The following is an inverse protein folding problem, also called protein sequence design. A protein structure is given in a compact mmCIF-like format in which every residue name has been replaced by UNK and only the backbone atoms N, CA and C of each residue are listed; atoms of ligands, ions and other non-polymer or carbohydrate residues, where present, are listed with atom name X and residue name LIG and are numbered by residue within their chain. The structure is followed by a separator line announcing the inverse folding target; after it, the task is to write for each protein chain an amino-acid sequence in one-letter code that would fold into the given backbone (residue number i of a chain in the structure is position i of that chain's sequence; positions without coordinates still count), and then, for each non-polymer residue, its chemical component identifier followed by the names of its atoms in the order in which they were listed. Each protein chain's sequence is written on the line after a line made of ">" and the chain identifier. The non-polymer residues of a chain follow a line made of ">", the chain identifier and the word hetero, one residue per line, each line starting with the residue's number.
data_IF_081416581448
#
_entry.id   IF_081416581448
#
_cell.length_a   1.000
_cell.length_b   1.000
_cell.length_c   1.000
_cell.angle_alpha   90.00
_cell.angle_beta   90.00
_cell.angle_gamma   90.00
#
_symmetry.space_group_name_H-M   'P 1'
#
loop_
_entity.id
_entity.type
_entity.pdbx_description
1 polymer ?
#
# COMPACT_ATOMS: atom_id res chain seq x y z
N UNK A 1 -9.20 15.77 19.94
CA UNK A 1 -9.80 14.84 18.58
C UNK A 1 -8.97 13.59 18.42
N UNK A 2 -10.23 12.30 17.94
CA UNK A 2 -9.79 11.19 18.05
C UNK A 2 -9.24 10.98 16.90
N UNK A 3 -8.91 11.52 15.93
CA UNK A 3 -8.31 11.22 14.58
C UNK A 3 -7.97 12.88 13.94
N UNK A 4 -6.91 12.39 13.39
CA UNK A 4 -5.89 13.14 12.07
C UNK A 4 -5.96 12.74 10.73
N UNK A 5 -6.76 13.09 9.71
CA UNK A 5 -6.64 12.81 8.44
C UNK A 5 -5.21 13.33 7.93
N UNK A 6 -4.10 12.83 7.27
CA UNK A 6 -3.20 13.61 6.62
C UNK A 6 -3.36 13.38 5.08
N UNK A 7 -3.30 14.14 4.25
CA UNK A 7 -3.70 14.00 2.57
C UNK A 7 -2.50 14.97 2.28
N UNK A 8 -1.25 14.25 1.91
CA UNK A 8 0.02 14.77 1.26
C UNK A 8 -0.40 14.71 -0.24
N UNK A 9 -0.10 15.91 -0.64
CA UNK A 9 -0.30 16.16 -2.34
C UNK A 9 0.98 16.43 -3.00
N UNK A 10 1.20 16.69 -4.39
CA UNK A 10 1.80 16.88 -4.75
C UNK A 10 1.43 16.77 -6.54
N UNK A 11 1.67 18.57 -6.83
CA UNK A 11 1.03 19.02 -8.41
C UNK A 11 0.14 18.00 -8.62
N UNK A 12 -1.13 17.38 -8.39
CA UNK A 12 -2.30 17.18 -8.30
C UNK A 12 -3.84 17.63 -7.35
N UNK A 13 -4.14 19.18 -7.97
CA UNK A 13 -4.77 19.31 -7.24
C UNK A 13 -6.31 18.94 -7.61
N UNK A 14 -6.41 18.29 -8.27
CA UNK A 14 -8.32 17.71 -8.92
C UNK A 14 -7.99 16.03 -7.98
N UNK A 15 -7.08 15.54 -7.65
CA UNK A 15 -6.80 14.24 -7.05
C UNK A 15 -6.54 14.79 -5.37
N UNK A 16 -6.14 15.95 -4.83
CA UNK A 16 -6.54 16.03 -3.71
C UNK A 16 -7.79 16.59 -3.37
N UNK A 17 -8.32 17.35 -4.19
CA UNK A 17 -9.87 17.93 -3.98
C UNK A 17 -11.13 16.40 -3.68
N UNK A 18 -10.43 15.50 -4.79
CA UNK A 18 -11.54 13.88 -4.38
C UNK A 18 -10.87 13.65 -2.99
N UNK A 19 -9.85 13.18 -2.51
CA UNK A 19 -9.47 13.05 -1.18
C UNK A 19 -10.08 13.42 -0.15
N UNK A 20 -9.76 14.97 -0.01
CA UNK A 20 -10.57 15.61 1.03
C UNK A 20 -11.94 15.95 0.95
N UNK A 21 -12.94 16.03 -0.19
CA UNK A 21 -14.02 15.72 -0.51
C UNK A 21 -14.64 14.24 0.66
N UNK A 22 -13.97 13.61 -0.14
CA UNK A 22 -14.26 11.81 0.95
C UNK A 22 -13.91 11.90 1.99
N UNK A 23 -12.70 12.71 3.10
CA UNK A 23 -12.60 12.59 4.17
C UNK A 23 -13.23 13.24 4.93
N UNK A 24 -13.87 14.41 4.24
CA UNK A 24 -15.11 15.59 5.15
C UNK A 24 -16.27 15.41 5.08
N UNK A 25 -17.20 13.74 4.41
CA UNK A 25 -17.90 13.34 4.33
C UNK A 25 -18.23 11.84 5.57
N UNK A 26 -17.28 11.80 6.24
CA UNK A 26 -17.31 10.99 7.37
C UNK A 26 -18.85 10.86 8.26
N UNK A 27 -19.43 10.10 8.24
CA UNK A 27 -20.53 9.91 9.52
C UNK A 27 -19.81 9.82 11.18
N UNK A 28 -18.73 10.69 11.33
CA UNK A 28 -17.75 10.89 12.35
C UNK A 28 -17.34 12.54 12.49
N UNK A 29 -17.85 12.97 13.55
CA UNK A 29 -17.41 14.49 13.90
C UNK A 29 -16.01 14.32 14.51
N UNK A 30 -15.48 13.55 15.27
CA UNK A 30 -14.04 13.97 16.06
C UNK A 30 -13.15 13.82 15.49
N UNK A 31 -12.85 14.30 14.45
CA UNK A 31 -11.66 14.36 13.63
C UNK A 31 -10.99 15.88 13.04
N UNK A 32 -9.63 15.64 11.99
CA UNK A 32 -10.04 16.77 11.54
C UNK A 32 -9.17 16.37 10.24
N UNK A 33 -8.51 17.14 9.26
CA UNK A 33 -8.01 16.80 8.05
C UNK A 33 -6.76 17.81 7.92
N UNK A 34 -5.66 17.26 7.97
CA UNK A 34 -4.71 17.99 7.41
C UNK A 34 -3.98 17.76 5.96
N UNK A 35 -4.59 19.23 5.21
CA UNK A 35 -3.75 18.76 3.75
C UNK A 35 -2.49 19.82 4.19
N UNK A 36 -1.23 18.59 3.19
CA UNK A 36 0.12 19.02 2.82
C UNK A 36 0.27 19.14 1.53
N UNK A 37 0.91 20.36 1.27
CA UNK A 37 1.16 20.65 -0.24
C UNK A 37 2.25 20.75 -0.86
N UNK A 38 2.89 19.80 -0.76
CA UNK A 38 4.28 20.01 -1.18
C UNK A 38 4.32 20.45 -3.36
N UNK A 39 3.09 21.00 -3.68
CA UNK A 39 3.10 21.38 -4.96
C UNK A 39 3.97 22.61 -5.26
N UNK A 40 4.38 23.07 -6.61
CA UNK A 40 4.97 23.84 -7.34
C UNK A 40 3.79 25.03 -7.13
N UNK A 41 3.83 26.11 -7.31
CA UNK A 41 3.65 27.60 -7.02
C UNK A 41 2.16 26.81 -7.20
N UNK A 42 2.32 26.93 -8.85
CA UNK A 42 1.42 27.49 -9.47
C UNK A 42 -0.05 26.07 -9.27
N UNK A 43 0.75 24.99 -9.06
CA UNK A 43 -0.68 23.75 -8.43
C UNK A 43 -0.82 24.34 -7.42
N UNK A 44 -0.07 25.02 -6.36
CA UNK A 44 -0.24 25.25 -4.76
C UNK A 44 -1.13 26.29 -5.06
N UNK A 45 -1.57 27.11 -6.02
CA UNK A 45 -2.49 28.15 -5.69
C UNK A 45 -3.83 28.00 -5.83
N UNK A 46 -4.29 26.45 -6.95
CA UNK A 46 -5.32 25.89 -7.20
C UNK A 46 -5.78 24.85 -6.17
N UNK A 47 -4.67 24.23 -5.29
CA UNK A 47 -5.08 23.33 -4.14
C UNK A 47 -5.57 24.28 -2.58
N UNK A 48 -5.29 25.71 -3.00
CA UNK A 48 -5.45 26.53 -1.99
C UNK A 48 -7.28 27.27 -2.31
N UNK A 49 -7.15 27.50 -3.55
CA UNK A 49 -8.78 27.85 -3.73
C UNK A 49 -9.67 26.79 -3.60
N UNK A 50 -9.15 25.85 -3.87
CA UNK A 50 -10.34 24.61 -3.71
C UNK A 50 -10.39 24.38 -1.98
N UNK A 51 -9.39 24.30 -1.10
CA UNK A 51 -9.55 24.48 0.11
C UNK A 51 -10.49 25.70 1.06
N UNK A 52 -10.49 26.99 0.22
CA UNK A 52 -10.96 27.83 0.22
C UNK A 52 -12.32 27.86 0.07
N UNK A 53 -13.08 27.59 -0.88
CA UNK A 53 -14.31 27.07 -1.43
C UNK A 53 -14.91 26.14 -0.77
N UNK A 54 -14.27 24.97 -0.25
CA UNK A 54 -15.00 23.97 0.62
C UNK A 54 -15.06 24.57 1.69
N UNK A 55 -14.89 25.36 2.20
CA UNK A 55 -14.45 26.53 3.59
C UNK A 55 -14.84 25.34 4.95
N UNK A 56 -14.25 24.77 5.00
CA UNK A 56 -14.55 23.41 6.03
C UNK A 56 -13.50 23.60 7.20
N UNK A 57 -13.99 24.19 8.54
CA UNK A 57 -13.33 24.50 9.34
C UNK A 57 -12.47 23.38 10.28
N UNK A 58 -12.72 22.14 9.66
CA UNK A 58 -11.90 20.80 10.00
C UNK A 58 -10.50 21.15 9.08
N UNK A 59 -10.72 21.34 7.96
CA UNK A 59 -9.39 21.59 7.39
C UNK A 59 -7.79 22.06 7.68
N UNK A 60 -6.93 21.62 7.94
CA UNK A 60 -5.91 22.39 7.99
C UNK A 60 -4.96 22.43 6.53
N UNK A 61 -4.62 23.72 6.50
CA UNK A 61 -4.00 23.79 4.55
C UNK A 61 -2.28 23.73 5.26
N UNK A 62 -0.83 22.99 5.06
CA UNK A 62 0.31 23.41 5.11
C UNK A 62 1.05 23.16 4.27
N UNK A 63 1.87 23.90 3.95
CA UNK A 63 2.73 23.68 3.07
C UNK A 63 4.43 24.10 3.38
N UNK A 64 5.06 23.47 2.93
CA UNK A 64 7.01 22.96 3.51
C UNK A 64 7.42 24.14 2.80
N UNK A 65 8.49 24.91 3.47
CA UNK A 65 9.31 25.71 3.65
C UNK A 65 9.79 25.89 1.65
N UNK A 66 10.32 24.94 1.42
CA UNK A 66 10.34 24.65 0.54
C UNK A 66 10.32 23.02 -0.43
N UNK A 67 10.38 22.92 -1.57
CA UNK A 67 9.95 21.79 -2.47
C UNK A 67 10.61 20.54 -2.03
N UNK A 68 10.33 19.17 -1.61
CA UNK A 68 10.69 18.35 -0.64
C UNK A 68 10.78 16.92 -1.69
N UNK A 69 11.27 15.95 -1.59
CA UNK A 69 11.13 14.58 -2.01
C UNK A 69 10.06 13.79 -0.82
N UNK A 70 9.21 12.70 -1.60
CA UNK A 70 8.18 12.38 -0.95
C UNK A 70 8.42 11.90 0.58
N UNK A 71 9.44 11.38 0.73
CA UNK A 71 10.33 11.15 1.75
C UNK A 71 10.04 12.03 2.83
N UNK A 72 10.71 12.91 2.28
CA UNK A 72 11.19 13.93 3.44
C UNK A 72 9.80 14.90 3.58
N UNK A 73 8.76 15.02 2.80
CA UNK A 73 8.09 15.70 3.14
C UNK A 73 6.77 15.14 4.04
N UNK A 74 6.75 13.79 3.93
CA UNK A 74 5.83 13.06 4.90
C UNK A 74 6.89 13.14 6.70
N UNK A 75 8.29 13.16 6.50
CA UNK A 75 8.82 13.43 7.37
C UNK A 75 8.54 14.40 8.24
N UNK A 76 8.04 15.18 7.38
CA UNK A 76 7.93 16.58 7.88
C UNK A 76 6.04 17.02 8.21
N UNK A 77 5.25 16.51 7.32
CA UNK A 77 3.93 17.08 7.72
C UNK A 77 3.22 15.68 8.56
N UNK A 78 3.67 14.69 8.92
CA UNK A 78 2.97 13.55 9.37
C UNK A 78 2.70 13.87 11.28
N UNK A 79 4.00 14.50 11.75
CA UNK A 79 4.08 14.35 13.36
C UNK A 79 4.01 16.23 13.22
N UNK A 80 3.25 16.88 12.49
CA UNK A 80 2.65 18.40 12.64
C UNK A 80 0.77 17.39 13.02
N UNK A 81 0.35 16.47 12.96
CA UNK A 81 -1.04 15.72 12.99
C UNK A 81 -1.29 15.77 14.52
N UNK A 82 -2.83 16.63 14.80
CA UNK A 82 -2.54 16.36 16.41
C UNK A 82 -3.76 15.90 17.04
N UNK A 83 -4.33 14.64 16.14
CA UNK A 83 -4.98 13.66 16.21
C UNK A 83 -4.50 12.44 17.64
N UNK A 84 -5.28 12.16 18.46
CA UNK A 84 -5.00 10.66 18.83
C UNK A 84 -4.20 9.58 18.01
N UNK A 85 -5.19 9.30 17.25
CA UNK A 85 -4.68 8.55 16.21
C UNK A 85 -4.52 9.67 14.49
N UNK A 86 -3.29 9.09 14.11
CA UNK A 86 -3.10 9.51 12.54
C UNK A 86 -3.05 8.34 11.46
N UNK A 87 -3.95 8.74 10.42
CA UNK A 87 -3.88 8.32 9.38
C UNK A 87 -3.39 8.94 7.95
N UNK A 88 -2.92 8.07 6.92
CA UNK A 88 -2.80 9.01 5.65
C UNK A 88 -3.64 8.38 4.62
N UNK A 89 -4.14 9.45 4.13
CA UNK A 89 -5.27 9.26 2.77
C UNK A 89 -4.56 10.05 1.77
N UNK A 90 -3.78 9.24 0.70
CA UNK A 90 -2.93 9.81 -0.05
C UNK A 90 -4.55 10.38 -1.06
N UNK A 91 -3.60 11.24 -1.55
CA UNK A 91 -4.77 12.23 -3.47
C UNK A 91 -5.28 11.05 -4.15
N UNK A 92 -5.00 9.78 -3.90
CA UNK A 92 -5.07 8.51 -4.85
C UNK A 92 -6.62 7.84 -4.26
N UNK A 93 -6.72 8.08 -2.86
CA UNK A 93 -7.77 7.54 -2.64
C UNK A 93 -8.37 7.96 -1.89
N UNK A 94 -10.11 7.43 -1.72
CA UNK A 94 -10.99 8.09 -0.41
C UNK A 94 -11.68 7.24 0.30
N UNK A 95 -12.42 7.79 1.34
CA UNK A 95 -12.64 7.26 2.33
C UNK A 95 -14.13 7.02 2.24
N UNK A 96 -14.68 6.04 2.39
CA UNK A 96 -15.64 5.59 2.69
C UNK A 96 -16.78 6.20 4.30
N UNK A 97 -18.11 6.69 3.81
CA UNK A 97 -18.38 7.36 4.65
C UNK A 97 -18.42 7.09 6.27
N UNK A 98 -18.37 5.53 6.17
CA UNK A 98 -18.83 4.84 7.42
C UNK A 98 -17.24 4.60 8.03
N UNK A 99 -16.08 4.79 7.29
CA UNK A 99 -14.76 4.51 7.86
C UNK A 99 -14.46 4.52 9.42
N UNK A 100 -14.38 6.00 9.42
CA UNK A 100 -13.41 6.71 10.92
C UNK A 100 -14.84 6.13 11.96
N UNK A 101 -16.08 5.96 11.77
CA UNK A 101 -17.25 5.20 12.51
C UNK A 101 -16.23 4.03 13.10
N UNK A 102 -16.29 3.17 12.43
CA UNK A 102 -15.88 1.88 12.50
C UNK A 102 -14.42 1.62 12.90
N UNK A 103 -13.24 2.24 12.45
CA UNK A 103 -12.47 2.30 13.35
C UNK A 103 -12.43 3.03 14.91
N UNK A 104 -13.03 4.29 15.43
CA UNK A 104 -13.76 4.51 16.08
C UNK A 104 -14.21 3.27 17.18
N UNK A 105 -15.24 2.64 16.57
CA UNK A 105 -15.80 1.95 17.53
C UNK A 105 -14.87 0.43 18.23
N UNK A 106 -13.94 -0.34 17.09
CA UNK A 106 -12.83 -1.27 17.53
C UNK A 106 -11.71 -0.43 18.49
N UNK A 107 -11.40 0.77 18.10
CA UNK A 107 -10.36 1.42 19.01
C UNK A 107 -10.74 1.60 20.29
N UNK A 108 -12.21 1.98 20.42
CA UNK A 108 -13.18 2.39 21.93
C UNK A 108 -12.90 1.31 22.18
N UNK A 109 -13.18 -0.20 21.79
CA UNK A 109 -13.27 -1.50 22.66
C UNK A 109 -11.94 -2.23 22.84
N UNK A 110 -11.15 -1.46 22.06
CA UNK A 110 -9.82 -2.43 22.98
C UNK A 110 -8.52 -1.27 22.85
N UNK A 111 -7.29 -1.89 23.23
CA UNK A 111 -6.27 -0.70 23.55
C UNK A 111 -5.35 -1.05 21.72
N UNK A 112 -5.93 -0.63 21.42
CA UNK A 112 -5.09 -0.29 20.35
C UNK A 112 -4.00 0.73 19.64
N UNK A 113 -2.69 0.38 19.42
CA UNK A 113 -1.87 1.39 18.89
C UNK A 113 -1.81 1.65 17.06
N UNK A 114 -2.01 0.38 16.71
CA UNK A 114 -1.97 0.37 15.10
C UNK A 114 -3.14 -0.58 14.88
N UNK A 115 -3.90 0.12 13.83
CA UNK A 115 -4.85 -0.57 13.21
C UNK A 115 -5.14 -0.20 11.94
N UNK A 116 -4.98 -1.88 11.27
CA UNK A 116 -4.93 -1.59 9.80
C UNK A 116 -6.08 -2.23 8.96
N UNK A 117 -6.17 -1.66 7.57
CA UNK A 117 -7.93 -2.49 6.94
C UNK A 117 -7.18 -2.10 5.65
N UNK A 118 -8.27 -2.91 4.28
CA UNK A 118 -8.27 -2.97 3.23
C UNK A 118 -8.91 -1.86 2.45
N UNK A 119 -8.61 -2.02 1.00
CA UNK A 119 -9.53 -1.12 0.28
C UNK A 119 -9.75 -1.93 -0.54
N UNK A 120 -11.08 -1.44 -1.32
CA UNK A 120 -12.21 -1.61 -2.34
C UNK A 120 -10.78 -0.61 -3.48
N UNK A 121 -11.10 -0.94 -5.04
CA UNK A 121 -10.12 -0.07 -5.90
C UNK A 121 -10.69 0.33 -7.59
N UNK A 122 -10.15 0.87 -8.23
CA UNK A 122 -10.46 1.22 -9.63
C UNK A 122 -8.99 0.90 -10.40
N UNK A 123 -9.10 0.53 -11.33
CA UNK A 123 -7.93 0.17 -12.24
C UNK A 123 -7.70 0.54 -12.98
N UNK A 124 -9.11 1.57 -13.72
CA UNK A 124 -9.16 1.96 -15.21
C UNK A 124 -8.59 3.38 -14.72
N UNK A 125 -7.35 3.73 -15.77
CA UNK A 125 -6.90 5.26 -15.92
C UNK A 125 -8.10 6.46 -16.32
N UNK A 126 -9.19 6.10 -17.00
CA UNK A 126 -10.50 7.32 -16.99
C UNK A 126 -11.50 6.56 -16.87
N UNK A 127 -12.47 7.21 -17.05
CA UNK A 127 -13.93 6.61 -17.08
C UNK A 127 -14.23 6.07 -18.74
N UNK A 128 -15.02 4.79 -18.80
CA UNK A 128 -16.00 4.33 -17.20
C UNK A 128 -14.92 3.67 -16.16
N UNK A 129 -15.44 4.12 -15.06
CA UNK A 129 -14.48 3.09 -13.91
C UNK A 129 -15.59 2.16 -13.91
N UNK A 130 -14.79 0.93 -13.21
CA UNK A 130 -15.16 -0.13 -12.69
C UNK A 130 -14.53 -0.58 -11.28
N UNK A 131 -15.51 -0.96 -10.26
CA UNK A 131 -15.30 -0.88 -8.80
C UNK A 131 -14.64 -2.66 -9.01
N UNK A 132 -13.50 -2.60 -8.03
CA UNK A 132 -12.65 -4.29 -7.84
C UNK A 132 -13.23 -4.37 -6.21
N UNK A 133 -13.79 -5.21 -5.83
CA UNK A 133 -13.72 -5.11 -4.17
C UNK A 133 -13.19 -6.78 -4.23
N UNK A 134 -12.28 -7.10 -3.42
CA UNK A 134 -11.95 -7.60 -2.56
C UNK A 134 -12.72 -8.68 -1.55
N UNK A 135 -12.55 -9.73 -1.24
CA UNK A 135 -13.27 -10.49 -0.50
C UNK A 135 -12.51 -9.76 0.60
N UNK A 136 -13.49 -9.85 1.35
CA UNK A 136 -13.50 -9.60 3.22
C UNK A 136 -13.95 -10.69 4.10
N UNK A 137 -13.25 -10.79 5.44
CA UNK A 137 -14.14 -11.30 6.48
C UNK A 137 -14.87 -10.45 6.88
N UNK A 138 -14.98 -9.74 7.19
CA UNK A 138 -15.40 -8.49 8.37
C UNK A 138 -14.64 -8.58 9.78
N UNK A 139 -13.43 -9.36 9.99
CA UNK A 139 -13.36 -9.51 11.15
C UNK A 139 -12.18 -8.30 11.92
N UNK A 140 -11.83 -8.04 13.24
CA UNK A 140 -10.59 -7.38 13.42
C UNK A 140 -9.65 -8.36 14.02
N UNK A 141 -8.51 -8.51 13.56
CA UNK A 141 -7.64 -9.98 13.70
C UNK A 141 -6.38 -9.29 14.29
N UNK A 142 -6.01 -9.87 15.19
CA UNK A 142 -4.84 -9.69 15.96
C UNK A 142 -3.38 -10.14 15.54
N UNK A 143 -2.50 -9.48 15.12
CA UNK A 143 -1.38 -9.84 14.22
C UNK A 143 -0.18 -10.07 14.92
N UNK A 144 1.07 -11.11 15.32
CA UNK A 144 1.99 -11.12 15.87
C UNK A 144 3.00 -9.87 14.58
N UNK A 145 3.69 -9.39 14.65
CA UNK A 145 4.75 -8.45 13.96
C UNK A 145 5.59 -9.47 13.75
N UNK A 146 6.68 -10.56 14.49
CA UNK A 146 7.03 -11.71 14.49
C UNK A 146 6.42 -12.56 12.93
N UNK A 147 5.08 -12.61 13.26
CA UNK A 147 4.47 -13.48 12.13
C UNK A 147 4.30 -12.33 10.61
N UNK A 148 4.78 -11.36 10.63
CA UNK A 148 4.42 -10.33 9.10
C UNK A 148 6.06 -10.51 8.89
N UNK A 149 6.70 -10.17 9.75
CA UNK A 149 8.36 -10.26 9.63
C UNK A 149 8.62 -11.38 8.73
N UNK A 150 8.40 -12.48 9.74
CA UNK A 150 8.67 -13.58 8.96
C UNK A 150 7.98 -13.94 7.94
N UNK A 151 7.20 -13.59 7.36
CA UNK A 151 6.35 -13.99 6.33
C UNK A 151 6.88 -13.04 4.77
N UNK A 152 7.13 -11.75 5.13
CA UNK A 152 8.35 -11.21 4.46
C UNK A 152 9.66 -11.37 4.19
N UNK A 153 10.31 -11.83 5.38
CA UNK A 153 11.37 -12.55 5.06
C UNK A 153 11.26 -13.76 4.10
N UNK A 154 10.37 -14.54 3.99
CA UNK A 154 9.80 -15.81 2.94
C UNK A 154 9.39 -15.19 1.34
N UNK A 155 9.39 -13.64 1.14
CA UNK A 155 9.10 -13.25 0.20
C UNK A 155 7.38 -13.09 0.19
N UNK A 156 6.53 -13.94 0.90
CA UNK A 156 5.26 -14.03 0.90
C UNK A 156 4.52 -13.03 1.74
N UNK A 157 4.61 -11.82 0.70
CA UNK A 157 3.75 -10.24 1.35
C UNK A 157 2.53 -10.43 1.85
N UNK A 158 1.99 -10.17 3.12
CA UNK A 158 0.82 -10.45 3.73
C UNK A 158 -0.03 -9.27 3.50
N UNK A 159 -1.43 -9.68 3.61
CA UNK A 159 -1.99 -8.36 3.43
C UNK A 159 -2.11 -7.55 4.70
N UNK A 160 -2.52 -6.56 4.87
CA UNK A 160 -2.83 -5.49 6.04
C UNK A 160 -1.96 -5.63 6.78
N UNK A 161 -0.39 -5.18 6.40
CA UNK A 161 0.46 -4.89 7.03
C UNK A 161 0.52 -3.25 7.33
N UNK A 162 1.39 -2.99 8.16
CA UNK A 162 1.06 -1.35 8.63
C UNK A 162 1.68 -0.28 7.57
N UNK A 163 1.36 -0.43 6.58
CA UNK A 163 1.76 0.75 5.48
C UNK A 163 1.15 2.07 5.88
N UNK A 164 1.62 3.25 5.83
CA UNK A 164 0.92 4.40 6.22
C UNK A 164 -0.27 4.62 5.65
N UNK A 165 -0.41 3.93 4.27
CA UNK A 165 -1.61 4.45 3.50
C UNK A 165 -2.99 3.27 3.69
N UNK A 166 -2.36 2.41 4.47
CA UNK A 166 -3.69 1.26 5.48
C UNK A 166 -3.87 1.33 6.53
N UNK A 167 -3.55 2.58 7.36
CA UNK A 167 -3.71 2.31 9.09
C UNK A 167 -3.93 3.86 9.74
N UNK A 168 -4.08 3.57 11.02
CA UNK A 168 -4.18 4.74 11.70
C UNK A 168 -2.99 4.07 13.08
N UNK A 169 -1.79 4.96 12.97
CA UNK A 169 -1.34 4.84 14.25
C UNK A 169 -1.34 5.77 15.54
N UNK A 170 -1.25 5.35 16.98
CA UNK A 170 -1.67 6.22 17.94
C UNK A 170 -0.49 7.31 17.54
N UNK A 171 -0.86 8.29 18.40
CA UNK A 171 0.30 9.34 18.12
C UNK A 171 1.42 9.79 18.96
N UNK A 172 0.87 8.77 20.03
CA UNK A 172 2.12 8.11 21.62
C UNK A 172 3.11 7.28 20.39
N UNK A 173 2.94 6.57 19.84
CA UNK A 173 3.73 5.18 19.37
C UNK A 173 4.34 6.17 18.18
N UNK A 174 3.93 6.99 17.43
CA UNK A 174 4.18 7.44 16.08
C UNK A 174 5.41 8.66 17.00
N UNK A 175 5.29 9.31 17.80
CA UNK A 175 6.10 10.44 18.30
C UNK A 175 7.40 9.16 18.46
N UNK A 176 7.41 8.36 19.76
CA UNK A 176 8.26 6.97 20.00
C UNK A 176 8.93 6.34 19.39
N UNK A 177 8.55 6.23 17.60
CA UNK A 177 8.95 5.94 16.34
C UNK A 177 9.79 7.01 15.79
N UNK A 178 9.38 8.37 15.83
CA UNK A 178 10.33 9.16 15.35
C UNK A 178 11.14 9.29 16.31
N UNK A 179 11.16 9.44 17.94
CA UNK A 179 12.29 9.63 18.89
C UNK A 179 13.22 8.99 18.06
N UNK A 180 13.05 7.66 18.55
CA UNK A 180 14.13 6.55 17.77
C UNK A 180 14.63 6.34 16.77
N UNK A 181 13.90 6.57 15.64
CA UNK A 181 14.54 6.08 14.38
C UNK A 181 15.30 7.34 13.48
N UNK A 182 14.81 8.41 14.26
CA UNK A 182 14.87 10.02 13.56
C UNK A 182 14.45 10.39 11.87
N UNK A 183 14.13 8.69 11.08
CA UNK A 183 13.72 9.30 9.58
C UNK A 183 13.01 8.15 9.89
N UNK A 184 11.67 7.69 9.92
CA UNK A 184 10.66 6.94 9.53
C UNK A 184 10.17 6.83 8.11
N UNK A 185 10.24 7.97 7.83
CA UNK A 185 9.25 7.65 6.37
C UNK A 185 10.46 8.13 5.36
N UNK A 186 11.53 8.32 5.18
CA UNK A 186 12.70 8.39 4.43
C UNK A 186 13.30 7.34 3.90
N UNK A 187 12.62 6.56 3.39
CA UNK A 187 13.40 5.04 2.45
C UNK A 187 12.85 5.33 1.29
N UNK A 188 13.60 4.55 0.81
CA UNK A 188 13.08 4.08 -0.87
C UNK A 188 11.38 4.23 -0.85
N UNK A 189 10.33 3.47 -0.08
CA UNK A 189 9.07 3.97 0.16
C UNK A 189 8.73 4.46 1.28
N UNK A 190 8.43 5.52 1.30
CA UNK A 190 7.86 6.21 2.89
C UNK A 190 6.81 4.88 3.46
N UNK A 191 5.54 4.65 2.94
CA UNK A 191 4.57 3.48 3.52
C UNK A 191 5.41 2.70 3.72
N UNK A 192 6.06 1.50 2.97
CA UNK A 192 6.69 0.68 3.63
C UNK A 192 8.29 0.97 4.15
N UNK A 193 9.19 1.65 4.81
CA UNK A 193 9.79 2.67 6.12
C UNK A 193 8.54 2.58 7.04
N UNK A 194 7.65 2.98 6.92
CA UNK A 194 6.89 3.18 8.16
C UNK A 194 6.06 2.02 8.64
N UNK A 195 6.40 1.10 7.50
CA UNK A 195 5.55 -0.26 7.76
C UNK A 195 6.48 -1.35 8.86
N UNK A 196 8.29 -1.11 8.09
CA UNK A 196 9.24 -2.09 8.72
C UNK A 196 9.53 -1.65 10.67
N UNK A 197 9.23 -0.25 10.23
CA UNK A 197 9.55 0.54 11.71
C UNK A 197 8.62 0.37 12.42
N UNK A 198 7.27 0.08 12.41
CA UNK A 198 6.12 -0.42 13.01
C UNK A 198 6.26 -1.74 13.91
N UNK A 199 6.54 -2.57 12.71
CA UNK A 199 6.84 -4.13 12.35
C UNK A 199 7.80 -4.27 13.72
N UNK A 200 8.99 -3.11 14.05
CA UNK A 200 10.21 -3.08 14.76
C UNK A 200 9.74 -2.95 16.15
N UNK A 201 9.03 -1.74 16.39
CA UNK A 201 7.98 -1.21 17.82
C UNK A 201 7.33 -1.69 18.48
N UNK A 202 6.24 -2.64 17.77
CA UNK A 202 5.16 -3.42 18.31
C UNK A 202 5.25 -4.59 18.04
N UNK A 203 4.66 -5.42 19.12
CA UNK A 203 4.47 -6.76 19.49
C UNK A 203 3.43 -7.37 18.36
N UNK A 204 2.32 -6.59 18.63
CA UNK A 204 1.06 -6.88 17.67
C UNK A 204 0.61 -5.90 17.30
N UNK A 205 -0.44 -5.83 15.89
CA UNK A 205 -1.10 -4.91 15.58
C UNK A 205 -2.68 -5.39 15.33
N UNK A 206 -3.37 -4.57 15.05
CA UNK A 206 -4.79 -5.14 15.05
C UNK A 206 -4.60 -4.97 13.05
N UNK A 207 -5.68 -5.74 12.34
CA UNK A 207 -5.96 -5.98 11.26
C UNK A 207 -7.53 -5.85 10.82
N UNK A 208 -8.14 -5.10 10.59
CA UNK A 208 -9.34 -4.76 10.55
C UNK A 208 -9.53 -5.35 8.79
N UNK A 209 -10.11 -6.61 8.78
CA UNK A 209 -10.69 -7.13 7.16
C UNK A 209 -11.85 -6.67 6.68
N UNK A 210 -12.20 -5.19 6.64
CA UNK A 210 -13.04 -4.50 6.20
C UNK A 210 -12.21 -3.26 5.28
N UNK A 211 -12.82 -3.62 3.82
CA UNK A 211 -12.65 -2.24 2.98
C UNK A 211 -13.24 -0.88 3.15
N UNK A 212 -12.28 -0.06 4.00
CA UNK A 212 -12.70 1.46 3.86
C UNK A 212 -12.63 2.36 3.48
N UNK A 213 -11.95 2.45 2.48
CA UNK A 213 -11.38 2.99 1.26
C UNK A 213 -11.71 2.70 0.14
N UNK A 214 -11.99 3.29 -1.36
CA UNK A 214 -11.17 3.47 -2.79
C UNK A 214 -10.02 3.58 -2.91
N UNK A 215 -9.16 2.89 -3.77
CA UNK A 215 -7.91 3.16 -4.04
C UNK A 215 -8.12 3.27 -5.38
N UNK A 216 -7.45 4.16 -6.50
CA UNK A 216 -7.94 5.04 -8.09
C UNK A 216 -6.80 5.84 -8.13
N UNK A 217 -6.76 6.10 -9.48
CA UNK A 217 -6.00 6.77 -9.82
C UNK A 217 -4.87 6.25 -10.05
N UNK A 218 -4.65 5.15 -10.82
CA UNK A 218 -3.42 4.44 -10.51
C UNK A 218 -2.14 4.71 -11.79
N UNK A 219 -2.99 5.54 -12.92
CA UNK A 219 -1.95 6.34 -13.84
C UNK A 219 -0.80 6.97 -13.25
N UNK A 220 -1.26 7.50 -11.61
CA UNK A 220 -0.41 8.49 -10.86
C UNK A 220 0.43 7.83 -9.68
N UNK A 221 0.52 6.36 -10.05
CA UNK A 221 1.10 5.54 -8.77
C UNK A 221 2.13 5.03 -9.19
N UNK A 222 3.22 5.82 -8.24
CA UNK A 222 4.19 5.09 -8.18
C UNK A 222 4.47 3.33 -7.98
N UNK A 223 4.14 3.00 -7.18
CA UNK A 223 4.18 1.51 -7.37
C UNK A 223 3.36 0.53 -8.21
N UNK A 224 2.40 1.31 -8.96
CA UNK A 224 2.16 0.56 -9.93
C UNK A 224 2.91 0.63 -11.34
N UNK A 225 3.51 1.88 -11.15
CA UNK A 225 4.34 2.69 -12.66
C UNK A 225 5.79 1.29 -12.12
N UNK A 226 6.47 1.10 -10.89
CA UNK A 226 7.55 0.51 -10.99
C UNK A 226 7.15 -1.25 -10.92
N UNK A 227 5.87 -1.39 -10.80
CA UNK A 227 5.66 -2.90 -10.44
C UNK A 227 5.05 -3.61 -11.93
N UNK A 228 4.58 -2.39 -13.06
CA UNK A 228 4.23 -2.71 -14.28
C UNK A 228 4.95 -2.36 -15.49
N UNK A 229 6.58 -1.74 -14.75
CA UNK A 229 7.59 -1.32 -15.69
C UNK A 229 7.15 0.08 -16.77
N UNK A 230 6.00 0.37 -16.17
CA UNK A 230 5.40 1.54 -17.33
C UNK A 230 5.44 2.95 -16.25
N UNK A 231 6.00 3.58 -16.88
CA UNK A 231 7.02 4.67 -16.30
C UNK A 231 5.72 5.77 -16.36
N UNK A 232 4.99 6.41 -16.12
CA UNK A 232 4.84 7.83 -15.66
C UNK A 232 5.23 9.16 -15.28
N UNK A 233 5.17 10.51 -15.57
CA UNK A 233 5.52 11.80 -15.03
C UNK A 233 6.10 10.99 -13.69
N UNK A 234 5.03 11.01 -12.45
CA UNK A 234 5.67 11.00 -11.30
C UNK A 234 6.30 9.91 -11.16
N UNK A 235 6.18 8.74 -11.64
CA UNK A 235 7.02 7.40 -11.24
C UNK A 235 8.65 7.90 -11.02
N UNK A 236 9.47 8.73 -13.00
CA UNK A 236 10.10 9.16 -13.27
C UNK A 236 10.88 9.87 -12.78
N UNK A 237 10.17 11.14 -11.85
CA UNK A 237 10.56 11.56 -10.49
C UNK A 237 10.74 11.26 -9.54
N UNK A 238 10.22 10.03 -8.91
CA UNK A 238 10.38 9.28 -7.91
C UNK A 238 11.62 8.54 -7.82
N UNK A 239 11.77 7.60 -9.45
CA UNK A 239 13.08 6.95 -9.82
C UNK A 239 14.03 7.84 -9.82
N UNK A 240 14.13 9.18 -10.63
CA UNK A 240 15.22 9.71 -10.01
C UNK A 240 15.47 10.62 -8.78
N UNK A 241 14.90 10.84 -7.94
CA UNK A 241 14.81 11.18 -6.91
C UNK A 241 15.50 9.66 -5.63
N UNK A 242 14.88 8.34 -6.12
CA UNK A 242 15.51 7.47 -5.64
C UNK A 242 17.14 7.38 -6.25
N UNK A 243 17.42 7.37 -7.55
CA UNK A 243 18.74 7.01 -7.98
C UNK A 243 19.44 7.97 -7.32
N UNK A 244 19.24 9.68 -7.53
CA UNK A 244 20.09 10.54 -7.06
C UNK A 244 20.59 10.82 -5.39
N UNK A 245 19.61 9.88 -4.41
CA UNK A 245 20.05 9.47 -3.36
C UNK A 245 20.73 7.96 -2.83
N UNK A 246 21.33 7.08 -4.13
CA UNK A 246 22.31 6.20 -3.86
C UNK A 246 21.47 4.85 -4.62
N UNK A 247 19.69 4.94 -5.13
CA UNK A 247 19.50 3.84 -5.72
C UNK A 247 18.49 2.93 -4.18
N UNK A 248 19.13 1.38 -5.11
CA UNK A 248 18.34 0.50 -4.02
C UNK A 248 19.66 -0.33 -3.17
N UNK A 249 20.13 0.34 -2.15
CA UNK A 249 21.39 -0.27 -1.81
C UNK A 249 21.58 -1.26 -0.87
N UNK A 250 20.03 -1.70 -0.36
CA UNK A 250 20.15 -2.39 0.80
C UNK A 250 19.46 -3.26 0.71
N UNK A 251 18.47 -3.30 -0.45
CA UNK A 251 18.21 -4.79 -1.42
C UNK A 251 19.48 -5.91 -1.90
N UNK A 252 19.64 -7.35 -1.51
CA UNK A 252 20.18 -8.25 -1.70
C UNK A 252 20.77 -7.83 -3.00
N UNK A 253 20.37 -7.52 -4.26
CA UNK A 253 19.99 -7.24 -5.80
C UNK A 253 19.97 -5.71 -6.09
N UNK A 254 21.29 -4.91 -6.20
CA UNK A 254 20.68 -3.56 -5.99
C UNK A 254 19.80 -3.06 -7.25
N UNK A 255 19.52 -1.76 -7.27
CA UNK A 255 19.07 -1.26 -9.25
C UNK A 255 18.20 -1.85 -9.22
N UNK A 256 17.59 -2.90 -9.17
CA UNK A 256 16.25 -3.79 -9.61
C UNK A 256 15.32 -3.25 -9.69
N UNK A 257 14.65 -2.62 -9.97
CA UNK A 257 13.20 -1.66 -10.21
C UNK A 257 12.08 -3.02 -10.25
N UNK A 258 11.51 -3.48 -9.15
CA UNK A 258 10.43 -4.05 -9.29
C UNK A 258 10.03 -3.71 -7.55
N UNK A 259 8.57 -3.85 -7.41
CA UNK A 259 7.63 -3.32 -5.87
C UNK A 259 8.48 -3.95 -5.11
N UNK A 260 8.29 -5.46 -5.32
CA UNK A 260 9.44 -6.71 -4.21
C UNK A 260 10.33 -5.94 -3.86
N UNK A 261 11.44 -5.74 -4.76
CA UNK A 261 12.72 -5.10 -4.44
C UNK A 261 12.67 -3.64 -3.54
N UNK A 262 11.71 -2.93 -3.79
CA UNK A 262 11.83 -1.58 -3.26
C UNK A 262 11.02 -1.99 -1.45
N UNK A 263 10.41 -3.05 -1.25
CA UNK A 263 9.88 -3.29 -0.41
C UNK A 263 11.07 -3.99 0.82
N UNK A 264 11.64 -5.38 -0.11
CA UNK A 264 12.83 -5.82 0.43
C UNK A 264 14.28 -4.95 0.90
N UNK A 265 14.44 -3.60 0.57
CA UNK A 265 15.01 -2.59 0.77
C UNK A 265 14.70 -2.05 1.55
N UNK A 266 13.39 -1.56 1.79
CA UNK A 266 12.99 -1.37 3.67
C UNK A 266 13.04 -2.52 4.61
N UNK A 267 12.91 -3.53 4.35
CA UNK A 267 13.08 -4.53 5.28
C UNK A 267 14.22 -5.00 5.39
N UNK A 268 15.59 -4.91 4.33
CA UNK A 268 17.03 -5.43 5.10
C UNK A 268 17.48 -3.58 5.48
N UNK A 269 17.16 -2.18 5.09
CA UNK A 269 17.71 -1.04 5.37
C UNK A 269 17.33 -1.39 7.24
N UNK A 270 16.05 -1.24 7.65
CA UNK A 270 15.45 -1.54 9.22
C UNK A 270 16.31 -3.16 9.96
N UNK A 271 16.47 -4.03 9.17
CA UNK A 271 17.25 -5.13 9.44
C UNK A 271 18.61 -4.67 10.34
N UNK A 272 19.09 -3.82 9.57
CA UNK A 272 20.28 -3.54 9.83
C UNK A 272 20.89 -2.45 11.43
N UNK A 273 19.44 -2.09 11.51
CA UNK A 273 19.51 -1.72 13.06
C UNK A 273 18.15 -1.65 13.69
N UNK A 274 17.19 -2.97 13.42
CA UNK A 274 16.59 -3.40 14.48
C UNK A 274 16.95 -3.13 15.95
N UNK A 275 16.05 -3.27 16.52
CA UNK A 275 16.24 -3.22 18.11
C UNK A 275 14.89 -4.70 18.53
N UNK A 276 14.31 -4.93 17.73
CA UNK A 276 13.38 -6.09 18.63
C UNK A 276 13.68 -7.52 18.16
N UNK A 277 14.82 -7.45 17.22
CA UNK A 277 15.03 -8.65 16.69
C UNK A 277 14.68 -9.71 15.83
N UNK A 278 13.27 -9.34 15.22
CA UNK A 278 12.02 -9.67 14.68
C UNK A 278 12.98 -9.86 12.88
N UNK A 279 13.78 -9.07 12.77
CA UNK A 279 13.74 -8.92 11.41
C UNK A 279 15.23 -9.90 11.18
N UNK A 280 14.68 -11.45 10.26
CA UNK A 280 15.36 -12.29 10.34
C UNK A 280 16.51 -12.56 9.00
N UNK A 281 17.11 -13.23 8.77
CA UNK A 281 17.59 -13.38 7.27
C UNK A 281 16.70 -13.90 6.51
N UNK A 282 16.68 -13.11 4.97
CA UNK A 282 15.80 -13.64 4.01
C UNK A 282 15.97 -14.94 3.40
N UNK A 283 15.08 -15.58 3.00
CA UNK A 283 15.16 -16.61 2.21
C UNK A 283 15.37 -16.24 0.49
N UNK A 284 16.53 -15.97 0.27
CA UNK A 284 17.39 -15.34 -1.01
C UNK A 284 16.58 -16.59 -2.10
N UNK A 285 16.25 -17.60 -2.11
CA UNK A 285 16.06 -18.33 -3.31
C UNK A 285 14.36 -17.89 -3.48
N UNK A 286 13.83 -17.74 -2.38
CA UNK A 286 12.52 -17.32 -2.97
C UNK A 286 12.49 -15.81 -3.28
N UNK A 287 13.21 -15.18 -2.72
CA UNK A 287 13.39 -13.78 -2.82
C UNK A 287 13.73 -13.39 -4.26
N UNK A 288 14.74 -14.42 -4.93
CA UNK A 288 14.91 -14.31 -6.62
C UNK A 288 13.84 -14.71 -7.52
N UNK A 289 13.10 -15.67 -7.02
CA UNK A 289 11.52 -16.09 -7.66
C UNK A 289 11.00 -15.39 -7.83
N UNK A 290 10.53 -14.82 -6.15
CA UNK A 290 9.31 -13.41 -6.77
C UNK A 290 9.89 -11.78 -7.37
N UNK A 291 11.31 -11.81 -7.27
CA UNK A 291 11.46 -10.87 -8.36
C UNK A 291 11.54 -10.94 -9.61
N UNK A 292 12.09 -12.55 -10.11
CA UNK A 292 11.69 -12.79 -11.25
C UNK A 292 10.07 -13.15 -12.07
N UNK A 293 9.32 -13.45 -11.01
CA UNK A 293 7.80 -13.21 -11.74
C UNK A 293 7.55 -11.75 -11.41
N UNK A 294 7.50 -11.25 -10.79
CA UNK A 294 7.10 -9.88 -10.98
C UNK A 294 8.29 -9.19 -12.12
N UNK A 295 9.12 -9.29 -12.79
CA UNK A 295 9.86 -9.16 -14.15
C UNK A 295 9.34 -9.23 -15.16
N UNK A 296 8.87 -10.60 -15.16
CA UNK A 296 7.95 -11.77 -16.09
C UNK A 296 6.74 -10.69 -16.43
N UNK A 297 5.89 -10.46 -15.33
CA UNK A 297 4.74 -9.88 -15.17
C UNK A 297 5.13 -8.51 -16.21
N UNK A 298 6.00 -7.75 -15.84
CA UNK A 298 6.34 -6.09 -16.22
C UNK A 298 6.42 -6.61 -17.75
N UNK A 299 7.21 -7.84 -18.47
CA UNK A 299 6.81 -8.13 -19.87
C UNK A 299 8.61 -8.07 -20.16
N UNK A 300 9.50 -7.93 -19.53
CA UNK A 300 10.92 -8.10 -19.52
C UNK A 300 11.31 -9.73 -19.75
N UNK A 301 11.92 -10.00 -21.09
CA UNK A 301 12.42 -11.46 -21.20
C UNK A 301 13.68 -11.77 -20.22
N UNK A 302 14.28 -12.86 -20.83
CA UNK A 302 15.20 -13.71 -19.74
C UNK A 302 16.22 -13.07 -20.46
N UNK A 303 16.75 -12.13 -21.52
CA UNK A 303 17.52 -11.44 -21.88
C UNK A 303 17.53 -9.71 -21.24
N UNK A 304 16.60 -9.64 -20.49
CA UNK A 304 16.43 -8.60 -20.07
C UNK A 304 17.49 -7.98 -18.40
N UNK A 305 18.63 -7.01 -18.99
CA UNK A 305 19.50 -6.69 -17.84
C UNK A 305 19.32 -7.08 -16.31
N UNK A 306 17.80 -6.88 -16.28
CA UNK A 306 17.49 -7.03 -14.38
C UNK A 306 17.25 -8.68 -14.42
N UNK A 307 16.56 -9.26 -14.92
CA UNK A 307 16.79 -10.75 -15.13
C UNK A 307 17.74 -11.44 -14.98
N UNK A 308 18.40 -10.51 -15.89
CA UNK A 308 20.51 -11.75 -15.71
C UNK A 308 20.77 -10.93 -14.36
N UNK A 309 20.58 -9.77 -14.29
CA UNK A 309 21.48 -9.79 -12.59
C UNK A 309 20.51 -10.83 -11.41
N UNK A 310 19.25 -10.92 -11.67
CA UNK A 310 18.71 -12.31 -10.89
C UNK A 310 19.64 -13.00 -10.71
N UNK A 311 19.59 -13.64 -12.01
CA UNK A 311 20.36 -14.96 -12.60
C UNK A 311 21.34 -14.90 -12.22
N UNK A 312 22.05 -14.54 -12.32
CA UNK A 312 23.99 -14.16 -11.70
C UNK A 312 23.52 -14.10 -10.56
N UNK A 313 23.07 -13.42 -9.77
CA UNK A 313 23.30 -13.35 -8.07
C UNK A 313 22.32 -14.82 -7.20
N UNK A 314 21.32 -15.47 -8.03
CA UNK A 314 21.11 -16.62 -8.10
C UNK A 314 22.16 -17.82 -7.86
N UNK A 315 22.85 -18.22 -9.33
CA UNK A 315 23.94 -18.60 -9.44
C UNK A 315 25.27 -18.03 -8.44
N UNK A 316 25.62 -17.56 -8.36
CA UNK A 316 27.21 -16.73 -7.37
C UNK A 316 26.37 -17.34 -6.24
N UNK A 317 25.34 -17.60 -5.26
CA UNK A 317 25.07 -17.77 -4.08
C UNK A 317 24.54 -19.32 -4.20
N UNK A 318 24.53 -19.72 -5.18
CA UNK A 318 24.56 -21.53 -5.71
C UNK A 318 22.51 -21.99 -4.65
N UNK A 319 22.19 -20.89 -5.09
CA UNK A 319 20.47 -20.90 -4.87
C UNK A 319 19.74 -22.26 -5.69
N UNK A 320 18.86 -22.46 -5.05
CA UNK A 320 18.29 -23.23 -6.13
C UNK A 320 17.31 -22.85 -6.91
N UNK A 321 16.86 -23.27 -7.98
CA UNK A 321 15.41 -22.81 -8.82
C UNK A 321 14.10 -23.19 -7.96
N UNK A 322 13.15 -22.30 -7.51
CA UNK A 322 12.07 -22.13 -7.51
C UNK A 322 11.08 -22.59 -8.29
N UNK A 323 10.28 -24.01 -9.01
CA UNK A 323 9.14 -24.33 -9.97
C UNK A 323 7.92 -23.14 -9.43
N UNK A 324 7.19 -22.29 -10.35
CA UNK A 324 5.92 -21.89 -9.86
C UNK A 324 5.20 -22.96 -9.93
N UNK A 325 4.16 -23.06 -9.18
CA UNK A 325 3.23 -23.35 -8.67
C UNK A 325 2.57 -23.38 -10.40
N UNK A 326 1.41 -24.43 -10.18
CA UNK A 326 0.93 -24.55 -11.28
C UNK A 326 -0.46 -22.85 -11.66
N UNK A 327 -1.07 -23.09 -10.54
CA UNK A 327 -1.29 -21.69 -10.35
C UNK A 327 -0.73 -20.32 -10.66
N UNK A 328 0.41 -20.13 -10.31
CA UNK A 328 1.72 -19.41 -10.38
C UNK A 328 1.77 -19.11 -12.05
N UNK A 329 2.02 -20.63 -12.96
CA UNK A 329 2.13 -20.29 -14.19
C UNK A 329 0.83 -20.36 -15.09
N UNK A 330 -0.56 -20.65 -14.80
CA UNK A 330 -1.68 -20.35 -15.26
C UNK A 330 -1.97 -18.76 -15.18
N UNK A 331 -1.69 -18.25 -14.18
CA UNK A 331 -1.36 -16.38 -13.22
C UNK A 331 -0.60 -16.08 -14.74
N UNK A 332 0.47 -16.30 -14.94
CA UNK A 332 1.77 -15.62 -16.19
C UNK A 332 1.09 -15.82 -17.22
N UNK A 333 0.52 -17.41 -17.72
CA UNK A 333 -0.05 -17.27 -19.02
C UNK A 333 -0.97 -16.31 -18.94
N UNK A 334 -1.97 -16.36 -18.68
CA UNK A 334 -2.94 -15.54 -18.64
C UNK A 334 -2.29 -13.93 -18.62
N UNK A 335 -1.79 -13.51 -17.96
CA UNK A 335 -1.92 -12.15 -17.86
C UNK A 335 -0.78 -11.26 -19.27
N UNK A 336 0.03 -12.46 -19.76
CA UNK A 336 0.96 -12.35 -20.59
C UNK A 336 0.36 -12.96 -22.28
N UNK A 337 -0.33 -12.15 -22.75
CA UNK A 337 -0.65 -12.43 -24.71
C UNK A 337 -2.36 -12.27 -24.88
N UNK A 338 -2.76 -12.87 -26.14
CA UNK A 338 -4.16 -13.09 -26.62
C UNK A 338 -4.77 -13.82 -25.42
N UNK A 339 -3.87 -14.62 -24.40
CA UNK A 339 -4.86 -15.91 -23.79
C UNK A 339 -5.36 -14.84 -22.79
N UNK A 340 -5.09 -13.99 -22.47
CA UNK A 340 -5.74 -13.28 -20.77
C UNK A 340 -7.40 -12.71 -21.58
N UNK A 341 -7.68 -13.01 -22.46
CA UNK A 341 -8.93 -12.71 -22.75
C UNK A 341 -9.79 -14.04 -22.66
N UNK A 342 -9.21 -15.00 -23.28
CA UNK A 342 -9.69 -16.68 -22.86
C UNK A 342 -9.94 -17.10 -21.81
N UNK A 343 -8.68 -16.52 -20.79
CA UNK A 343 -8.91 -17.49 -19.51
C UNK A 343 -9.46 -16.22 -18.42
N UNK A 344 -9.83 -14.94 -18.82
CA UNK A 344 -10.27 -14.21 -18.24
C UNK A 344 -12.78 -14.55 -18.56
N UNK A 345 -12.73 -14.94 -19.93
CA UNK A 345 -13.99 -15.53 -20.46
C UNK A 345 -14.18 -16.75 -19.46
N UNK A 346 -13.03 -17.85 -19.60
CA UNK A 346 -12.98 -19.57 -18.77
C UNK A 346 -12.78 -18.68 -17.03
N UNK A 347 -12.55 -18.32 -16.86
CA UNK A 347 -12.68 -17.69 -15.49
C UNK A 347 -14.23 -17.10 -15.22
N UNK A 348 -14.52 -16.64 -16.11
CA UNK A 348 -15.40 -16.13 -15.62
C UNK A 348 -17.12 -16.96 -16.08
N UNK A 349 -16.98 -17.55 -16.76
CA UNK A 349 -17.92 -18.81 -17.35
C UNK A 349 -18.11 -19.98 -15.95
N UNK A 350 -16.57 -20.31 -15.70
CA UNK A 350 -16.76 -21.38 -14.51
C UNK A 350 -16.94 -20.70 -13.30
N UNK A 351 -17.36 -19.53 -13.16
CA UNK A 351 -17.40 -18.86 -11.85
C UNK A 351 -16.35 -19.07 -10.59
N UNK A 352 -14.80 -19.12 -11.21
CA UNK A 352 -13.57 -19.79 -10.41
C UNK A 352 -13.05 -18.46 -9.91
N UNK A 353 -14.06 -17.41 -9.94
CA UNK A 353 -13.65 -16.10 -8.66
C UNK A 353 -14.69 -15.28 -8.86
N UNK A 354 -16.02 -15.46 -8.32
CA UNK A 354 -17.37 -14.91 -8.74
C UNK A 354 -16.74 -12.97 -7.96
N UNK A 355 -15.95 -13.69 -6.71
CA UNK A 355 -15.79 -11.99 -5.78
C UNK A 355 -15.01 -10.88 -6.48
N UNK A 356 -14.25 -10.99 -7.53
CA UNK A 356 -13.23 -10.27 -7.81
C UNK A 356 -13.84 -9.74 -9.47
N UNK A 357 -15.00 -9.66 -9.78
CA UNK A 357 -15.64 -9.08 -10.82
C UNK A 357 -16.12 -7.74 -10.68
N UNK A 358 -15.16 -6.93 -11.75
CA UNK A 358 -15.18 -5.28 -11.43
C UNK A 358 -16.87 -5.37 -11.60
N UNK A 359 -17.48 -4.19 -10.85
CA UNK A 359 -18.74 -4.12 -10.69
C UNK A 359 -19.04 -2.58 -11.70
N UNK A 360 -20.30 -2.65 -11.84
CA UNK A 360 -20.57 -1.18 -12.62
C UNK A 360 -19.62 -0.12 -13.74
N UNK A 361 -20.21 0.39 -14.05
CA UNK A 361 -19.69 1.61 -14.97
C UNK A 361 -19.91 2.81 -14.71
N UNK A 362 -18.86 3.65 -13.91
CA UNK A 362 -19.41 4.95 -13.24
C UNK A 362 -18.37 5.53 -14.00
N UNK A 363 -19.07 7.20 -14.04
CA UNK A 363 -18.68 8.28 -14.99
C UNK A 363 -17.26 9.08 -14.12
N UNK A 364 -17.65 8.84 -12.35
CA UNK A 364 -16.49 9.23 -11.51
C UNK A 364 -16.52 8.85 -10.60
N UNK A 365 -15.07 8.63 -9.51
CA UNK A 365 -14.97 7.74 -8.58
C UNK A 365 -15.69 8.14 -7.37
N UNK A 366 -16.18 9.21 -7.40
CA UNK A 366 -17.56 9.37 -6.33
C UNK A 366 -18.75 8.85 -6.58
N UNK A 367 -19.35 8.52 -7.81
CA UNK A 367 -19.92 7.88 -8.53
C UNK A 367 -19.77 6.31 -7.84
N UNK A 368 -18.97 6.16 -8.25
CA UNK A 368 -18.44 4.14 -7.49
C UNK A 368 -18.29 4.44 -5.91
N UNK A 369 -18.18 5.17 -5.58
CA UNK A 369 -18.26 5.28 -3.60
C UNK A 369 -19.12 5.37 -3.12
N UNK A 370 -20.35 5.99 -3.53
CA UNK A 370 -21.57 6.40 -3.34
C UNK A 370 -22.05 5.27 -3.53
N UNK A 371 -22.16 4.00 -5.32
CA UNK A 371 -23.07 3.11 -4.98
C UNK A 371 -22.12 1.99 -4.47
N UNK A 372 -20.93 1.78 -3.55
CA UNK A 372 -20.25 0.99 -2.71
C UNK A 372 -21.08 1.90 -0.97
N UNK A 373 -21.33 2.40 -1.09
CA UNK A 373 -22.24 2.76 0.09
C UNK A 373 -23.18 2.95 0.00
N UNK A 374 -24.45 2.47 -0.85
CA UNK A 374 -25.53 2.34 -1.58
C UNK A 374 -25.77 0.79 -1.32
N UNK A 375 -24.32 0.39 -1.37
CA UNK A 375 -24.45 -1.58 -2.01
C UNK A 375 -23.36 -2.04 -1.23
N UNK A 376 -23.11 -1.67 -0.23
CA UNK A 376 -22.13 -2.43 0.70
C UNK A 376 -21.80 -4.11 0.30
N UNK A 377 -20.87 -3.88 0.34
CA UNK A 377 -20.07 -5.58 0.28
C UNK A 377 -20.48 -6.35 1.35
N UNK A 378 -21.03 -7.58 1.16
CA UNK A 378 -21.35 -8.66 2.53
C UNK A 378 -20.05 -9.35 2.98
N UNK A 379 -19.39 -9.54 4.21
CA UNK A 379 -18.57 -10.98 4.58
C UNK A 379 -18.64 -11.85 4.05
N UNK A 380 -17.48 -12.18 3.52
CA UNK A 380 -17.22 -14.11 3.59
C UNK A 380 -16.64 -14.76 4.28
N UNK A 381 -17.56 -15.14 5.15
CA UNK A 381 -16.44 -16.07 5.89
C UNK A 381 -15.21 -16.83 5.56
N UNK A 382 -15.31 -17.24 4.48
CA UNK A 382 -14.79 -18.12 3.85
C UNK A 382 -13.34 -17.73 3.33
N UNK A 383 -13.56 -16.11 3.32
CA UNK A 383 -12.38 -15.88 3.04
C UNK A 383 -11.23 -15.75 3.67
N UNK A 384 -10.11 -15.29 3.80
CA UNK A 384 -8.78 -15.86 4.52
C UNK A 384 -7.90 -14.31 4.61
N UNK A 385 -8.40 -14.25 5.87
CA UNK A 385 -8.19 -12.93 6.35
C UNK A 385 -6.90 -12.06 5.97
N UNK A 386 -5.65 -12.52 7.30
CA UNK A 386 -4.34 -11.91 6.74
C UNK A 386 -3.29 -12.28 5.84
N UNK A 387 -4.02 -13.60 5.59
CA UNK A 387 -3.00 -14.42 4.41
C UNK A 387 -4.18 -14.92 3.43
N UNK A 388 -4.12 -14.72 2.50
CA UNK A 388 -5.19 -14.85 1.45
C UNK A 388 -4.48 -15.54 0.02
N UNK A 389 -5.63 -16.78 -0.45
CA UNK A 389 -5.14 -17.45 -1.93
C UNK A 389 -3.74 -18.15 -2.12
N UNK A 390 -2.84 -17.90 -2.72
CA UNK A 390 -1.90 -18.55 -2.67
C UNK A 390 -1.09 -18.25 -1.92
N UNK A 391 -0.73 -17.55 -0.94
CA UNK A 391 -0.14 -16.76 -0.25
C UNK A 391 0.16 -17.87 0.91
N UNK A 392 -1.23 -18.31 1.27
CA UNK A 392 -1.53 -19.12 2.37
C UNK A 392 -0.93 -20.45 2.04
N UNK A 393 -1.19 -20.88 0.87
CA UNK A 393 -0.21 -22.20 0.24
C UNK A 393 1.01 -21.93 0.53
N UNK A 394 2.05 -21.03 0.23
CA UNK A 394 3.49 -20.88 0.32
C UNK A 394 3.60 -20.74 1.89
N UNK A 395 2.77 -20.09 2.23
CA UNK A 395 3.33 -19.83 3.90
C UNK A 395 3.03 -21.15 4.56
N UNK A 396 2.32 -21.78 4.66
CA UNK A 396 1.84 -23.50 4.88
C UNK A 396 3.31 -24.24 4.14
N UNK A 397 3.49 -24.44 2.80
CA UNK A 397 4.59 -24.86 2.71
C UNK A 397 6.20 -24.73 3.24
N UNK A 398 6.03 -23.63 3.41
CA UNK A 398 7.05 -22.75 4.15
C UNK A 398 7.07 -23.12 5.85
N UNK A 399 6.25 -23.78 6.34
CA UNK A 399 6.18 -24.59 7.69
C UNK A 399 5.79 -23.13 8.51
N UNK A 400 5.39 -22.28 7.72
CA UNK A 400 4.30 -20.79 8.45
C UNK A 400 3.21 -21.31 9.06
N UNK A 401 2.38 -21.49 10.27
CA UNK A 401 1.07 -21.76 10.74
C UNK A 401 0.84 -20.36 10.90
N UNK A 402 -0.63 -19.97 10.16
CA UNK A 402 -1.12 -18.91 10.25
C UNK A 402 -2.76 -19.57 11.26
N UNK A 403 -2.87 -19.27 12.41
CA UNK A 403 -3.92 -19.48 13.24
C UNK A 403 -5.14 -18.63 12.46
#
# INVERSE_FOLDING_TARGET
>A
MLFTIVIPTRNRPELAEFALRSALRQDFDDFDVLLSDNSSPEHADRVRQIVDSIGDRRVRYIRPPSEMSMGEHWEWAIPQADGDYIGVLTDRMAFKKDGLSRLAAEIRSHTIDVITYTSSGVREAAAPFRLQRPPFTGRLELIESRLATRLLALSIPPWGVPTMVNNFVSRTLLHQMVSIYADVFTGAAPDQSFCMHTLDSVEQYHYLDVPLMIAYGIKWSNGHAVGTGRANVASREFVGNLMSKGGLTFAPIPDVMANHNVIINEYCRLKAVQRSGRFVDLDLARYCYRLDLELAEQGKDLQHPDRRRVEAFRLQHGLPRIAPSITAQLGLAVRSGPAKRIAQTASDRLGVNPTNRPIGRFGSVLEALSYEEDHPPRPNSSASGFLRGSDRAEAKAAGVTVR
#
